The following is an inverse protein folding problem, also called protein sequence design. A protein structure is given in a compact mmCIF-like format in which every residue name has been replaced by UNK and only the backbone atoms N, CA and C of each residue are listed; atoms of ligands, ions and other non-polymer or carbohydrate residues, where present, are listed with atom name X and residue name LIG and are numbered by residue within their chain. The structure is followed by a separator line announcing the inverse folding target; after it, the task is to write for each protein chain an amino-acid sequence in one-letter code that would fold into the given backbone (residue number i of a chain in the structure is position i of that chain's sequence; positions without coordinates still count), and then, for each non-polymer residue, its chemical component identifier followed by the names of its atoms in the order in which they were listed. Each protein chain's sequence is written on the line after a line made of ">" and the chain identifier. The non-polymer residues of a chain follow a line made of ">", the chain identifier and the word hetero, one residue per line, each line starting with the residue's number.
data_IF_405012321918
#
_entry.id   IF_405012321918
#
_cell.length_a   1.000
_cell.length_b   1.000
_cell.length_c   1.000
_cell.angle_alpha   90.00
_cell.angle_beta   90.00
_cell.angle_gamma   90.00
#
_symmetry.space_group_name_H-M   'P 1'
#
loop_
_entity.id
_entity.type
_entity.pdbx_description
1 polymer ?
#
# COMPACT_ATOMS: atom_id res chain seq x y z
N UNK A 1 17.06 0.53 6.98
CA UNK A 1 15.92 1.16 8.30
C UNK A 1 15.97 2.65 8.43
N UNK A 2 14.74 3.67 8.75
CA UNK A 2 14.83 4.87 8.37
C UNK A 2 15.94 5.00 10.11
N UNK A 3 15.84 6.38 10.63
CA UNK A 3 16.34 7.12 11.45
C UNK A 3 15.29 6.87 12.43
N UNK A 4 13.76 7.19 12.24
CA UNK A 4 12.83 7.26 13.08
C UNK A 4 12.56 5.77 13.67
N UNK A 5 12.60 4.51 13.17
CA UNK A 5 12.22 3.50 12.92
C UNK A 5 13.14 2.59 13.85
N UNK A 6 14.59 3.11 13.86
CA UNK A 6 15.31 2.77 14.38
C UNK A 6 15.56 2.49 15.70
N UNK A 7 15.19 4.50 15.81
CA UNK A 7 15.08 4.90 17.48
C UNK A 7 13.83 3.93 17.99
N UNK A 8 12.46 4.21 17.52
CA UNK A 8 11.71 3.74 18.02
C UNK A 8 11.25 2.39 18.67
N UNK A 9 12.10 1.45 17.62
CA UNK A 9 11.81 0.17 17.92
C UNK A 9 13.05 -0.81 18.43
N UNK A 10 13.92 0.03 17.93
CA UNK A 10 15.27 -0.81 18.36
C UNK A 10 15.68 0.07 19.68
N UNK A 11 15.90 1.42 19.67
CA UNK A 11 16.76 2.64 20.37
C UNK A 11 15.70 2.56 22.06
N UNK A 12 14.27 2.06 21.45
CA UNK A 12 13.06 2.33 22.52
C UNK A 12 12.93 3.49 23.10
N UNK A 13 13.15 4.50 21.94
CA UNK A 13 12.72 5.97 22.21
C UNK A 13 11.80 6.04 21.38
N UNK A 14 10.08 6.52 22.04
CA UNK A 14 9.65 6.82 21.48
C UNK A 14 9.52 7.87 20.30
N UNK A 15 8.69 7.66 19.26
CA UNK A 15 8.60 8.70 18.34
C UNK A 15 7.49 9.83 18.54
N UNK A 16 6.32 9.45 19.33
CA UNK A 16 6.08 10.68 20.52
C UNK A 16 6.03 11.98 20.60
N UNK A 17 7.51 11.53 21.03
CA UNK A 17 8.46 12.31 21.98
C UNK A 17 9.17 13.47 20.67
N UNK A 18 9.30 14.80 20.48
CA UNK A 18 9.66 15.77 20.32
C UNK A 18 10.99 15.65 20.05
N UNK A 19 11.60 15.66 21.04
CA UNK A 19 12.97 14.99 21.00
C UNK A 19 13.80 13.95 20.01
N UNK A 20 12.89 12.97 20.32
CA UNK A 20 13.37 11.90 19.17
C UNK A 20 12.90 12.09 17.71
N UNK A 21 12.27 12.74 17.37
CA UNK A 21 11.95 13.25 16.36
C UNK A 21 12.45 14.31 15.15
N UNK A 22 13.18 15.18 16.50
CA UNK A 22 14.71 16.01 15.59
C UNK A 22 15.74 15.64 15.85
N UNK A 23 16.01 14.28 16.06
CA UNK A 23 16.95 13.45 16.52
C UNK A 23 17.07 12.41 15.49
N UNK A 24 16.24 12.21 14.96
CA UNK A 24 15.62 11.34 13.77
C UNK A 24 16.04 11.86 12.74
N UNK A 25 15.32 13.17 12.19
CA UNK A 25 15.65 14.32 11.77
C UNK A 25 17.10 15.14 10.64
N UNK A 26 17.69 15.45 12.29
CA UNK A 26 19.07 15.35 12.06
C UNK A 26 19.93 13.95 11.65
N UNK A 27 19.76 13.11 11.86
CA UNK A 27 20.31 12.21 11.43
C UNK A 27 19.81 11.66 10.22
N UNK A 28 19.08 11.99 9.65
CA UNK A 28 18.31 11.82 8.22
C UNK A 28 19.01 13.50 7.42
N UNK A 29 19.58 14.03 8.01
CA UNK A 29 20.04 15.15 7.08
C UNK A 29 19.60 16.70 6.97
N UNK A 30 17.98 16.32 7.83
CA UNK A 30 17.10 17.30 7.36
C UNK A 30 17.42 18.41 8.65
N UNK A 31 17.51 19.57 8.04
CA UNK A 31 17.64 21.03 9.08
C UNK A 31 16.81 21.47 10.17
N UNK A 32 17.65 20.96 10.91
CA UNK A 32 16.80 21.29 12.60
C UNK A 32 15.61 22.25 13.09
N UNK A 33 16.34 23.62 12.46
CA UNK A 33 15.64 24.57 12.72
C UNK A 33 14.16 24.21 11.67
N UNK A 34 14.52 23.94 10.29
CA UNK A 34 13.14 24.00 9.75
C UNK A 34 12.29 22.35 10.37
N UNK A 35 12.94 21.58 10.68
CA UNK A 35 12.25 20.65 11.60
C UNK A 35 11.52 20.78 12.43
N UNK A 36 11.95 21.53 13.33
CA UNK A 36 11.62 22.77 14.52
C UNK A 36 10.08 23.25 14.38
N UNK A 37 10.57 24.22 13.04
CA UNK A 37 9.12 25.09 12.52
C UNK A 37 8.46 24.16 12.32
N UNK A 38 8.50 22.86 11.08
CA UNK A 38 7.73 22.17 11.34
C UNK A 38 6.47 21.62 11.93
N UNK A 39 7.39 20.80 12.88
CA UNK A 39 6.98 20.31 14.42
C UNK A 39 5.82 20.99 15.16
N UNK A 40 5.71 22.53 15.15
CA UNK A 40 5.05 23.74 15.40
C UNK A 40 3.58 23.79 14.55
N UNK A 41 3.54 23.07 14.01
CA UNK A 41 2.59 23.44 12.61
C UNK A 41 1.76 21.73 13.17
N UNK A 42 0.18 22.22 12.66
CA UNK A 42 -0.61 21.36 12.54
C UNK A 42 -1.28 20.60 10.86
N UNK A 43 0.07 21.37 9.96
CA UNK A 43 -0.49 21.89 8.53
C UNK A 43 -0.72 20.47 7.78
N UNK A 44 -0.31 19.51 8.21
CA UNK A 44 -0.55 17.73 7.60
C UNK A 44 -1.47 17.35 8.66
N UNK A 45 -2.17 17.82 9.64
CA UNK A 45 -2.56 16.48 10.83
C UNK A 45 -3.57 16.38 10.03
N UNK A 46 -4.76 16.91 9.50
CA UNK A 46 -6.35 17.26 8.69
C UNK A 46 -6.01 15.78 7.51
N UNK A 47 -4.78 16.48 6.57
CA UNK A 47 -4.23 15.32 5.22
C UNK A 47 -3.74 13.81 6.12
N UNK A 48 -2.80 13.77 7.19
CA UNK A 48 -2.49 12.91 7.91
C UNK A 48 -4.09 11.55 8.18
N UNK A 49 -4.76 12.53 8.78
CA UNK A 49 -6.53 11.62 9.30
C UNK A 49 -6.96 10.99 8.20
N UNK A 50 -7.14 12.41 7.53
CA UNK A 50 -7.93 11.90 6.24
C UNK A 50 -7.27 10.43 5.41
N UNK A 51 -5.76 10.36 5.20
CA UNK A 51 -4.99 9.57 4.51
C UNK A 51 -5.43 8.13 5.45
N UNK A 52 -5.18 7.78 6.88
CA UNK A 52 -5.23 6.96 8.19
C UNK A 52 -6.89 6.53 7.48
N UNK A 53 -7.94 7.67 7.53
CA UNK A 53 -9.43 6.89 7.48
C UNK A 53 -9.81 6.10 6.48
N UNK A 54 -8.99 6.97 4.97
CA UNK A 54 -9.40 6.80 3.59
C UNK A 54 -8.69 4.99 3.50
N UNK A 55 -7.53 4.95 3.98
CA UNK A 55 -6.99 3.53 4.04
C UNK A 55 -7.37 2.63 4.37
N UNK A 56 -7.79 3.04 5.60
CA UNK A 56 -8.87 1.71 6.38
C UNK A 56 -10.22 1.41 6.08
N UNK A 57 -10.72 2.35 5.55
CA UNK A 57 -12.96 2.40 5.24
C UNK A 57 -12.64 1.93 3.71
N UNK A 58 -12.33 2.79 3.01
CA UNK A 58 -12.50 3.17 1.54
C UNK A 58 -11.77 1.99 0.63
N UNK A 59 -10.14 2.17 0.73
CA UNK A 59 -8.92 1.08 0.68
C UNK A 59 -9.28 0.01 1.56
N UNK A 60 -9.89 -0.36 2.14
CA UNK A 60 -10.13 -1.83 3.20
C UNK A 60 -8.72 -2.05 3.98
N UNK A 61 -7.52 -1.62 3.98
CA UNK A 61 -6.42 -2.32 4.35
C UNK A 61 -6.53 -2.10 5.96
N UNK A 62 -6.49 -3.39 6.37
CA UNK A 62 -6.68 -4.08 7.93
C UNK A 62 -5.52 -4.53 8.36
N UNK A 63 -4.55 -4.45 7.55
CA UNK A 63 -2.76 -4.68 7.96
C UNK A 63 -1.84 -3.97 7.26
N UNK A 64 -0.98 -3.28 8.21
CA UNK A 64 0.63 -2.77 7.15
C UNK A 64 1.64 -3.51 7.59
N UNK A 65 2.24 -4.26 7.06
CA UNK A 65 2.87 -3.43 5.85
C UNK A 65 1.50 -3.95 4.37
N UNK A 66 1.42 -3.07 3.20
CA UNK A 66 0.69 -4.02 2.08
C UNK A 66 1.62 -3.35 1.08
N UNK A 67 2.11 -4.63 0.13
CA UNK A 67 2.28 -4.55 -1.03
C UNK A 67 2.16 -4.81 -1.87
N UNK A 68 1.63 -3.88 -3.34
CA UNK A 68 0.99 -4.06 -4.20
C UNK A 68 1.66 -3.50 -5.41
N UNK A 69 2.08 -5.41 -5.94
CA UNK A 69 2.54 -4.47 -7.77
C UNK A 69 1.78 -4.62 -8.93
N UNK A 70 1.99 -3.79 -9.65
CA UNK A 70 1.04 -3.80 -11.22
C UNK A 70 2.12 -3.89 -12.12
N UNK A 71 2.10 -4.72 -12.88
CA UNK A 71 3.24 -5.43 -13.93
C UNK A 71 1.72 -5.00 -15.05
N UNK A 72 2.00 -3.77 -15.67
CA UNK A 72 0.98 -3.23 -16.65
C UNK A 72 1.75 -3.87 -18.44
N UNK A 73 2.57 -4.05 -18.37
CA UNK A 73 3.15 -5.36 -19.66
C UNK A 73 1.95 -6.33 -19.62
N UNK A 74 1.79 -6.78 -18.71
CA UNK A 74 0.57 -7.90 -19.22
C UNK A 74 -0.87 -7.81 -18.25
N UNK A 75 -1.02 -5.91 -18.45
CA UNK A 75 -2.30 -5.68 -17.88
C UNK A 75 -2.55 -6.18 -16.64
N UNK A 76 -1.78 -6.72 -15.78
CA UNK A 76 -2.02 -6.84 -14.11
C UNK A 76 -2.09 -5.80 -13.15
N UNK A 77 -3.21 -5.00 -13.11
CA UNK A 77 -3.13 -3.72 -12.49
C UNK A 77 -4.43 -3.86 -11.40
N UNK A 78 -4.28 -2.97 -10.32
CA UNK A 78 -5.25 -2.61 -9.63
C UNK A 78 -4.99 -2.41 -8.34
N UNK A 79 -5.30 -3.06 -7.27
CA UNK A 79 -5.53 -3.07 -5.47
C UNK A 79 -6.13 -1.40 -5.39
N UNK A 80 -5.94 -0.87 -4.12
CA UNK A 80 -6.73 0.13 -3.40
C UNK A 80 -6.41 1.42 -4.26
N UNK A 81 -5.24 1.46 -4.79
CA UNK A 81 -4.73 2.99 -5.42
C UNK A 81 -4.25 3.08 -6.61
N UNK A 82 -4.90 1.95 -7.66
CA UNK A 82 -4.59 1.97 -8.81
C UNK A 82 -6.14 1.58 -9.92
N UNK A 83 -6.05 2.05 -10.79
CA UNK A 83 -7.19 1.74 -12.06
C UNK A 83 -6.76 0.10 -12.10
N UNK A 84 -7.90 -1.14 -12.34
CA UNK A 84 -7.95 -2.09 -12.45
C UNK A 84 -7.54 -2.40 -13.96
N UNK A 85 -6.75 -3.19 -14.37
CA UNK A 85 -6.71 -3.71 -15.88
C UNK A 85 -7.49 -5.09 -15.55
N UNK A 86 -6.96 -5.95 -16.63
CA UNK A 86 -8.04 -7.36 -17.12
C UNK A 86 -7.19 -8.04 -16.27
N UNK A 87 -6.38 -8.11 -15.87
CA UNK A 87 -5.53 -9.08 -15.05
C UNK A 87 -5.37 -7.77 -13.49
N UNK A 88 -5.58 -8.84 -12.52
CA UNK A 88 -5.06 -8.32 -10.99
C UNK A 88 -3.72 -7.64 -10.75
N UNK A 89 -3.55 -7.11 -9.81
CA UNK A 89 -2.06 -6.82 -9.14
C UNK A 89 -1.74 -7.83 -8.12
N UNK A 90 -0.53 -7.93 -8.03
CA UNK A 90 0.16 -9.18 -7.03
C UNK A 90 0.29 -8.46 -5.85
N UNK A 91 -0.39 -8.79 -5.00
CA UNK A 91 -0.36 -8.47 -3.43
C UNK A 91 0.30 -9.24 -1.98
N UNK A 92 0.80 -8.82 -1.56
CA UNK A 92 1.77 -9.30 -0.06
C UNK A 92 1.21 -8.45 0.76
N UNK A 93 0.43 -9.33 2.00
CA UNK A 93 0.03 -8.59 2.72
C UNK A 93 0.86 -8.70 4.32
N UNK A 94 1.08 -7.89 5.24
CA UNK A 94 1.77 -7.53 6.27
C UNK A 94 3.43 -8.11 5.62
N UNK A 95 4.13 -8.36 6.71
CA UNK A 95 5.58 -8.18 6.43
C UNK A 95 5.72 -9.93 5.54
N UNK A 96 6.90 -10.05 5.12
CA UNK A 96 6.98 -11.49 4.60
C UNK A 96 8.61 -11.64 4.78
N UNK A 97 9.22 -12.37 4.29
CA UNK A 97 10.83 -13.11 3.93
C UNK A 97 11.54 -12.72 2.75
N UNK A 98 12.42 -12.29 2.87
CA UNK A 98 13.13 -12.13 1.29
C UNK A 98 12.65 -12.71 0.22
N UNK A 99 12.94 -14.41 0.65
CA UNK A 99 12.67 -15.64 -0.29
C UNK A 99 11.19 -15.52 -1.01
N UNK A 100 9.86 -15.25 0.03
CA UNK A 100 8.91 -15.08 -0.69
C UNK A 100 8.66 -13.88 -1.40
N UNK A 101 9.32 -12.72 -1.15
CA UNK A 101 9.44 -11.66 -2.34
C UNK A 101 9.98 -12.27 -3.77
N UNK A 102 11.15 -12.91 -3.51
CA UNK A 102 11.80 -13.87 -4.77
C UNK A 102 11.14 -14.87 -5.38
N UNK A 103 10.35 -15.02 -4.67
CA UNK A 103 9.71 -16.24 -5.28
C UNK A 103 8.51 -15.22 -6.31
N UNK A 104 7.85 -14.79 -5.60
CA UNK A 104 6.72 -13.79 -6.20
C UNK A 104 7.65 -13.29 -7.71
N UNK A 105 9.06 -12.04 -7.28
CA UNK A 105 9.67 -11.88 -8.56
C UNK A 105 9.47 -13.15 -10.09
N UNK A 106 10.49 -14.01 -9.47
CA UNK A 106 10.32 -15.30 -9.94
C UNK A 106 8.95 -15.22 -11.11
N UNK A 107 7.31 -15.48 -10.65
CA UNK A 107 6.24 -15.80 -10.78
C UNK A 107 5.71 -13.99 -12.21
N UNK A 108 6.16 -13.12 -11.64
CA UNK A 108 5.73 -12.25 -11.82
C UNK A 108 6.84 -12.50 -13.30
N UNK A 109 7.51 -12.44 -13.78
CA UNK A 109 8.83 -12.57 -14.71
C UNK A 109 8.10 -13.56 -15.30
N UNK A 110 7.69 -15.05 -15.01
CA UNK A 110 7.28 -15.84 -15.50
C UNK A 110 6.07 -15.70 -16.54
N UNK A 111 5.03 -15.05 -15.73
CA UNK A 111 3.63 -14.42 -16.30
C UNK A 111 3.77 -13.49 -17.54
N UNK A 112 5.21 -11.97 -17.18
CA UNK A 112 5.32 -11.27 -18.09
C UNK A 112 5.68 -12.03 -19.29
N UNK A 113 6.69 -12.86 -19.83
CA UNK A 113 7.57 -13.33 -20.46
C UNK A 113 6.22 -14.79 -21.15
N UNK A 114 5.55 -15.19 -20.69
CA UNK A 114 4.63 -15.52 -20.91
C UNK A 114 3.19 -14.38 -21.85
N UNK A 115 3.48 -13.70 -21.12
CA UNK A 115 2.24 -12.70 -21.91
C UNK A 115 0.90 -12.25 -21.24
N UNK A 116 0.74 -13.50 -20.13
CA UNK A 116 -0.22 -13.85 -19.60
C UNK A 116 -0.01 -13.87 -18.39
N UNK A 117 -0.92 -13.21 -17.37
CA UNK A 117 -0.89 -13.90 -16.00
C UNK A 117 -1.23 -14.94 -15.79
N UNK A 118 -0.70 -16.05 -15.47
CA UNK A 118 -1.09 -17.14 -14.89
C UNK A 118 -1.40 -17.38 -13.80
N UNK A 119 -2.89 -17.87 -13.05
CA UNK A 119 -3.47 -17.99 -11.93
C UNK A 119 -2.56 -19.53 -10.99
N UNK A 120 -1.77 -19.17 -10.31
CA UNK A 120 -1.94 -20.35 -9.43
C UNK A 120 -2.40 -20.37 -8.31
N UNK A 121 -3.18 -21.31 -7.85
CA UNK A 121 -4.28 -20.98 -6.53
C UNK A 121 -3.04 -22.18 -5.38
N UNK A 122 -2.38 -22.75 -5.90
CA UNK A 122 -0.86 -22.51 -4.88
C UNK A 122 0.45 -21.96 -4.59
N UNK A 123 0.24 -20.91 -5.56
CA UNK A 123 1.65 -19.57 -5.67
C UNK A 123 0.78 -18.31 -4.62
N UNK A 124 1.22 -18.66 -3.38
CA UNK A 124 1.20 -18.13 -2.31
C UNK A 124 -0.43 -17.49 -2.29
N UNK A 125 -0.76 -16.46 -0.76
CA UNK A 125 -2.37 -15.91 -0.82
C UNK A 125 -2.84 -14.84 -1.92
N UNK A 126 -2.95 -14.89 -3.06
CA UNK A 126 -3.42 -14.03 -3.80
C UNK A 126 -4.66 -14.42 -4.29
N UNK A 127 -5.51 -13.47 -3.80
CA UNK A 127 -6.88 -14.04 -3.37
C UNK A 127 -7.75 -12.46 -4.73
N UNK A 128 -9.27 -13.22 -5.45
CA UNK A 128 -9.39 -12.67 -6.28
C UNK A 128 -10.81 -11.65 -6.15
N UNK A 129 -10.58 -11.59 -5.10
CA UNK A 129 -12.12 -11.39 -4.73
C UNK A 129 -12.49 -10.10 -4.02
N UNK A 130 -11.19 -9.39 -2.92
CA UNK A 130 -11.52 -7.92 -2.04
C UNK A 130 -11.55 -6.88 -2.59
N UNK A 131 -10.78 -6.66 -3.99
CA UNK A 131 -11.35 -5.19 -4.53
C UNK A 131 -11.93 -5.40 -5.13
N UNK A 132 -12.26 -6.39 -6.21
CA UNK A 132 -12.93 -6.59 -7.59
C UNK A 132 -14.42 -6.76 -6.92
N UNK A 133 -14.75 -7.05 -5.80
CA UNK A 133 -16.48 -7.32 -5.94
C UNK A 133 -17.13 -6.10 -5.16
N UNK A 134 -16.06 -4.90 -4.75
CA UNK A 134 -17.02 -4.12 -3.92
C UNK A 134 -17.18 -2.68 -5.40
N UNK A 135 -16.20 -3.08 -6.21
CA UNK A 135 -16.61 -1.94 -7.62
C UNK A 135 -17.15 -2.49 -8.34
N UNK A 136 -17.76 -3.39 -8.55
CA UNK A 136 -18.92 -3.88 -9.59
C UNK A 136 -19.99 -3.75 -9.06
N UNK A 137 -20.25 -3.52 -7.59
CA UNK A 137 -21.81 -3.66 -7.20
C UNK A 137 -22.11 -1.74 -7.48
N UNK A 138 -20.31 -0.88 -7.01
CA UNK A 138 -21.09 0.67 -6.92
C UNK A 138 -20.79 0.62 -8.91
N UNK A 139 -20.98 0.15 -9.61
CA UNK A 139 -20.69 0.02 -11.56
C UNK A 139 -22.05 -0.49 -11.87
N UNK A 140 -22.88 -1.40 -11.10
CA UNK A 140 -24.05 -2.04 -11.39
C UNK A 140 -25.10 -1.09 -10.76
N UNK A 141 -24.52 -0.50 -9.43
CA UNK A 141 -25.92 0.51 -9.24
C UNK A 141 -25.96 1.89 -9.95
N UNK A 142 -24.85 2.39 -10.18
CA UNK A 142 -24.80 3.88 -11.34
C UNK A 142 -25.03 3.33 -12.78
N UNK A 143 -25.24 2.39 -12.97
CA UNK A 143 -25.79 2.53 -14.60
C UNK A 143 -26.72 1.51 -14.46
N UNK A 144 -27.18 0.41 -13.59
CA UNK A 144 -28.76 -0.43 -13.31
C UNK A 144 -29.93 0.19 -13.47
N UNK A 145 -30.34 1.55 -13.25
CA UNK A 145 -31.05 2.38 -13.51
C UNK A 145 -31.12 2.62 -14.54
N UNK A 146 -31.96 2.25 -15.72
CA UNK A 146 -32.66 2.63 -16.66
C UNK A 146 -32.48 1.69 -18.45
N UNK A 147 -33.39 0.63 -18.03
CA UNK A 147 -33.84 -0.67 -18.82
C UNK A 147 -35.20 -0.66 -18.48
N UNK A 148 -36.50 0.13 -18.24
CA UNK A 148 -37.54 -1.47 -18.04
C UNK A 148 -38.87 0.30 -17.95
N UNK A 149 -39.35 0.09 -19.18
CA UNK A 149 -40.67 0.36 -19.99
C UNK A 149 -40.55 1.30 -21.27
#
# INVERSE_FOLDING_TARGET
>A
MSALNRRHFELRESASIRATCLAAAAEAGIDITVAEAFLETDELEAEVWRSYGSTIRDAGIHAIPLFAFSVPAIDAQGGPFRTPGTDEAYVVRGSSSERSFLGLFELILRDTTAGTREYDAAAFPYRRDEWWSRRRLDLRSRYGRNVAS
#
